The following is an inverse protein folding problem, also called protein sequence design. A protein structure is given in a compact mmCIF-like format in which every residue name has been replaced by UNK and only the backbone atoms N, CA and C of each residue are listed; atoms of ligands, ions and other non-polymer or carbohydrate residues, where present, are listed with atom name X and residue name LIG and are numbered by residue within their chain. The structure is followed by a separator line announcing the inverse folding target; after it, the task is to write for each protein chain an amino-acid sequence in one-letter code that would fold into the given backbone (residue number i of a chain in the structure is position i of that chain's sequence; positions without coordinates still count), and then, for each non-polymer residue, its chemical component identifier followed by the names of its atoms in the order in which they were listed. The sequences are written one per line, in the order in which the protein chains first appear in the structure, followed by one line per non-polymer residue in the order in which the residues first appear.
data_IF_943041443074
#
_entry.id   IF_943041443074
#
_cell.length_a   1.000
_cell.length_b   1.000
_cell.length_c   1.000
_cell.angle_alpha   90.00
_cell.angle_beta   90.00
_cell.angle_gamma   90.00
#
_symmetry.space_group_name_H-M   'P 1'
#
loop_
_entity.id
_entity.type
_entity.pdbx_description
1 polymer ?
#
# COMPACT_ATOMS: atom_id res chain seq x y z
N UNK A 1 1.58 9.87 -15.98
CA UNK A 1 -0.15 10.01 -15.60
C UNK A 1 0.23 10.23 -14.14
N UNK A 2 -0.59 11.28 -14.07
CA UNK A 2 -0.88 11.70 -12.29
C UNK A 2 -1.87 11.34 -11.92
N UNK A 3 -1.91 10.20 -10.84
CA UNK A 3 -2.40 9.53 -10.21
C UNK A 3 -3.16 10.35 -8.61
N UNK A 4 -2.88 11.01 -8.44
CA UNK A 4 -4.09 12.23 -7.67
C UNK A 4 -5.65 12.47 -7.83
N UNK A 5 -5.29 12.60 -9.35
CA UNK A 5 -6.20 12.81 -10.05
C UNK A 5 -7.74 11.73 -9.65
N UNK A 6 -7.29 10.26 -9.55
CA UNK A 6 -8.11 9.62 -9.33
C UNK A 6 -8.79 9.71 -7.58
N UNK A 7 -8.55 10.49 -6.70
CA UNK A 7 -8.64 11.04 -5.89
C UNK A 7 -9.55 11.87 -5.50
N UNK A 8 -10.32 12.51 -6.98
CA UNK A 8 -10.97 13.22 -6.83
C UNK A 8 -12.29 12.66 -8.01
N UNK A 9 -12.18 11.36 -8.45
CA UNK A 9 -13.23 11.27 -9.54
C UNK A 9 -13.72 10.00 -9.03
N UNK A 10 -15.05 9.81 -9.42
CA UNK A 10 -16.32 10.79 -8.73
C UNK A 10 -16.94 10.51 -7.07
N UNK A 11 -17.90 11.04 -6.85
CA UNK A 11 -19.60 10.96 -7.43
C UNK A 11 -19.71 12.18 -6.61
N UNK A 12 -19.48 12.79 -5.38
CA UNK A 12 -20.65 14.23 -4.56
C UNK A 12 -19.80 15.53 -4.68
N UNK A 13 -20.57 16.48 -5.06
CA UNK A 13 -20.89 17.89 -5.34
C UNK A 13 -20.21 18.59 -4.23
N UNK A 14 -19.38 17.51 -3.17
CA UNK A 14 -18.37 17.86 -1.83
C UNK A 14 -17.08 17.19 -1.97
N UNK A 15 -16.06 18.50 -1.40
CA UNK A 15 -14.70 17.96 -1.57
C UNK A 15 -15.01 17.45 0.24
N UNK A 16 -14.75 16.22 0.72
CA UNK A 16 -14.35 15.87 2.13
C UNK A 16 -12.76 16.79 2.56
N UNK A 17 -12.92 17.13 3.31
CA UNK A 17 -11.81 17.18 4.53
C UNK A 17 -10.51 16.66 3.82
N UNK A 18 -10.22 15.73 4.02
CA UNK A 18 -9.04 14.76 3.69
C UNK A 18 -8.52 15.15 2.19
N UNK A 19 -9.86 15.31 1.17
CA UNK A 19 -9.61 15.88 -0.40
C UNK A 19 -9.29 17.38 -0.56
N UNK A 20 -9.94 18.31 0.86
CA UNK A 20 -9.36 19.66 0.68
C UNK A 20 -7.83 19.55 1.37
N UNK A 21 -7.51 18.95 2.53
CA UNK A 21 -6.07 19.01 2.74
C UNK A 21 -5.30 18.51 1.41
N UNK A 22 -5.72 17.36 0.88
CA UNK A 22 -5.11 17.09 -0.03
C UNK A 22 -4.64 17.94 -1.31
N UNK A 23 -5.09 18.66 -1.87
CA UNK A 23 -5.63 19.54 -2.46
C UNK A 23 -5.04 20.82 -2.09
N UNK A 24 -4.32 21.35 -1.00
CA UNK A 24 -3.60 22.21 -0.20
C UNK A 24 -2.50 21.96 -0.37
N UNK A 25 -1.91 19.93 0.13
CA UNK A 25 -0.33 20.02 0.12
C UNK A 25 -0.14 19.42 -1.28
N UNK A 26 -1.13 19.46 -2.41
CA UNK A 26 -1.07 18.91 -3.56
C UNK A 26 -0.13 21.09 -3.85
N UNK A 27 -0.95 21.84 -3.86
CA UNK A 27 -0.73 23.50 -3.98
C UNK A 27 0.77 23.75 -3.62
N UNK A 28 1.05 23.37 -1.68
CA UNK A 28 2.36 23.82 -1.39
C UNK A 28 3.31 22.94 -1.62
N UNK A 29 3.35 21.73 -1.82
CA UNK A 29 4.16 20.69 -2.41
C UNK A 29 4.69 19.79 -3.59
N UNK A 30 3.59 19.88 -4.26
CA UNK A 30 3.71 19.73 -5.55
C UNK A 30 2.95 20.88 -6.52
N UNK A 31 2.98 21.96 -6.89
CA UNK A 31 2.57 23.04 -7.47
C UNK A 31 2.42 22.73 -8.88
N UNK A 32 3.08 21.78 -9.45
CA UNK A 32 3.20 22.05 -10.79
C UNK A 32 2.28 20.92 -11.38
N UNK A 33 1.74 19.79 -10.36
CA UNK A 33 0.24 19.37 -11.02
C UNK A 33 -0.88 19.82 -10.41
N UNK A 34 -1.11 21.31 -9.94
CA UNK A 34 -2.37 21.39 -9.40
C UNK A 34 -3.44 21.92 -10.16
N UNK A 35 -2.85 22.56 -10.97
CA UNK A 35 -4.12 23.21 -12.15
C UNK A 35 -4.48 21.83 -12.87
N UNK A 36 -3.73 21.05 -13.03
CA UNK A 36 -4.45 19.62 -13.50
C UNK A 36 -5.46 18.67 -12.92
N UNK A 37 -5.40 18.87 -11.24
CA UNK A 37 -6.03 18.49 -10.38
C UNK A 37 -7.30 19.66 -10.15
N UNK A 38 -7.12 20.57 -10.33
CA UNK A 38 -7.84 21.07 -9.80
C UNK A 38 -9.05 21.97 -11.13
N UNK A 39 -8.45 21.84 -12.14
CA UNK A 39 -9.31 21.68 -13.48
C UNK A 39 -10.94 20.36 -13.64
N UNK A 40 -10.13 19.32 -13.07
CA UNK A 40 -11.27 18.36 -12.74
C UNK A 40 -12.24 17.93 -12.19
N UNK A 41 -11.98 19.28 -11.14
CA UNK A 41 -12.94 19.55 -9.72
C UNK A 41 -14.49 20.04 -10.41
N UNK A 42 -15.73 19.89 -10.07
CA UNK A 42 -16.68 20.86 -10.32
C UNK A 42 -16.54 21.75 -9.85
N UNK A 43 -17.04 22.95 -10.22
CA UNK A 43 -16.85 25.08 -9.82
C UNK A 43 -17.64 24.76 -8.56
N UNK A 44 -18.51 23.83 -8.07
CA UNK A 44 -18.63 23.66 -6.48
C UNK A 44 -17.61 23.11 -5.58
N UNK A 45 -17.14 22.15 -6.39
CA UNK A 45 -15.40 21.31 -5.31
C UNK A 45 -14.56 22.74 -5.51
N UNK A 46 -14.34 23.22 -6.40
CA UNK A 46 -13.57 24.51 -6.76
C UNK A 46 -13.92 25.49 -5.83
N UNK A 47 -15.52 26.09 -5.55
CA UNK A 47 -15.03 27.17 -4.69
C UNK A 47 -15.03 26.80 -3.39
N UNK A 48 -15.56 25.62 -2.62
CA UNK A 48 -15.09 24.87 -1.40
C UNK A 48 -13.75 24.45 -1.06
N UNK A 49 -12.63 24.52 -2.03
CA UNK A 49 -11.00 24.63 -2.04
C UNK A 49 -10.89 25.81 -1.54
N UNK A 50 -11.07 26.55 -2.15
CA UNK A 50 -11.27 28.35 -2.04
C UNK A 50 -11.50 28.79 -1.48
N UNK A 51 -12.26 28.53 -0.56
CA UNK A 51 -12.94 29.15 0.64
C UNK A 51 -12.25 28.13 2.23
N UNK A 52 -11.89 27.19 1.83
CA UNK A 52 -11.37 25.96 2.97
C UNK A 52 -9.67 26.72 2.78
N UNK A 53 -8.77 26.87 1.44
CA UNK A 53 -7.51 27.73 1.43
C UNK A 53 -7.48 28.96 1.96
N UNK A 54 -8.45 29.33 2.22
CA UNK A 54 -8.29 30.61 2.90
C UNK A 54 -8.51 31.12 4.22
N UNK A 55 -9.45 29.80 5.10
CA UNK A 55 -9.74 29.52 6.14
C UNK A 55 -8.78 29.18 7.47
N UNK A 56 -8.81 29.76 8.67
CA UNK A 56 -8.09 29.95 9.88
C UNK A 56 -7.47 28.22 9.83
N UNK A 57 -8.71 26.91 9.48
CA UNK A 57 -8.21 25.61 9.41
C UNK A 57 -7.17 25.06 8.78
N UNK A 58 -7.61 26.16 7.44
CA UNK A 58 -6.10 25.38 6.61
C UNK A 58 -5.04 25.83 7.35
N UNK A 59 -5.06 27.50 7.90
CA UNK A 59 -3.89 27.86 8.48
C UNK A 59 -3.26 26.93 9.23
N UNK A 60 -3.85 27.09 10.31
CA UNK A 60 -3.65 25.80 11.27
C UNK A 60 -3.15 24.47 10.69
N UNK A 61 -3.91 24.10 9.79
CA UNK A 61 -3.21 22.86 9.19
C UNK A 61 -2.21 22.64 8.53
N UNK A 62 -1.61 23.78 7.69
CA UNK A 62 -0.43 24.38 7.44
C UNK A 62 0.93 24.50 8.21
N UNK A 63 0.58 25.40 9.59
CA UNK A 63 1.06 25.00 10.84
C UNK A 63 1.14 24.06 11.28
N UNK A 64 0.86 23.07 11.57
CA UNK A 64 0.98 21.91 12.30
C UNK A 64 1.94 20.76 11.54
N UNK A 65 1.45 20.78 9.98
CA UNK A 65 1.79 19.93 9.40
C UNK A 65 3.66 20.71 9.23
N UNK A 66 3.77 21.70 8.96
CA UNK A 66 5.16 22.15 8.97
C UNK A 66 6.36 22.43 9.85
N UNK A 67 5.24 22.30 11.01
CA UNK A 67 6.19 21.64 12.63
C UNK A 67 6.51 20.34 12.50
N UNK A 68 5.66 19.43 12.09
CA UNK A 68 6.14 18.14 11.90
C UNK A 68 6.66 17.76 10.81
N UNK A 69 6.52 18.15 9.48
CA UNK A 69 7.86 17.92 8.65
C UNK A 69 9.04 18.92 7.95
N UNK A 70 9.89 17.91 8.03
CA UNK A 70 11.00 18.71 7.76
C UNK A 70 11.31 19.18 6.03
N UNK A 71 12.10 20.34 6.18
CA UNK A 71 11.95 20.85 4.97
C UNK A 71 12.67 19.78 3.48
N UNK A 72 11.45 19.62 2.33
CA UNK A 72 12.28 19.65 1.72
C UNK A 72 12.36 20.02 -0.21
N UNK A 73 12.23 20.39 -0.82
CA UNK A 73 12.60 20.85 -1.99
C UNK A 73 12.24 19.59 -3.04
N UNK A 74 10.60 19.21 -2.75
CA UNK A 74 10.59 18.30 -3.94
C UNK A 74 10.60 18.96 -5.57
N UNK A 75 10.45 20.00 -5.45
CA UNK A 75 10.99 20.55 -7.41
C UNK A 75 12.60 20.47 -7.55
N UNK A 76 13.19 19.89 -7.13
CA UNK A 76 14.47 19.41 -7.18
C UNK A 76 15.60 18.35 -6.70
N UNK A 77 14.37 17.40 -6.55
CA UNK A 77 15.04 15.86 -6.18
C UNK A 77 16.30 15.52 -6.51
N UNK A 78 17.24 14.91 -6.12
CA UNK A 78 18.32 14.51 -6.77
C UNK A 78 17.75 13.03 -7.25
N UNK A 79 18.79 12.27 -8.62
CA UNK A 79 18.31 11.11 -9.07
C UNK A 79 18.30 9.88 -7.81
N UNK A 80 19.81 9.94 -6.96
CA UNK A 80 20.06 9.27 -6.15
C UNK A 80 19.70 10.21 -4.63
N UNK A 81 19.02 9.22 -4.09
CA UNK A 81 18.79 9.73 -2.50
C UNK A 81 19.73 9.58 -1.44
N UNK A 82 20.58 10.55 -0.94
CA UNK A 82 21.16 10.07 0.57
C UNK A 82 20.31 9.38 1.49
N UNK A 83 21.24 9.24 2.78
CA UNK A 83 19.97 8.28 3.56
C UNK A 83 19.31 9.61 4.83
N UNK A 84 19.79 11.00 4.94
CA UNK A 84 19.38 12.55 5.53
C UNK A 84 18.11 12.66 4.57
N UNK A 85 18.05 12.74 2.62
CA UNK A 85 16.91 12.94 2.38
C UNK A 85 16.00 11.96 2.73
N UNK A 86 15.99 10.29 2.19
CA UNK A 86 15.34 9.47 2.28
C UNK A 86 14.36 9.59 4.04
N UNK A 87 15.26 9.65 4.59
CA UNK A 87 14.96 10.07 6.55
C UNK A 87 13.71 11.41 6.29
N UNK A 88 13.88 12.15 6.09
CA UNK A 88 12.72 13.15 5.45
C UNK A 88 11.61 13.11 4.65
N UNK A 89 12.23 12.40 3.90
CA UNK A 89 11.04 11.85 2.48
C UNK A 89 10.58 11.18 3.48
N UNK A 90 10.42 10.00 4.25
CA UNK A 90 9.97 8.71 4.69
C UNK A 90 8.75 9.38 5.83
N UNK A 91 9.02 11.08 6.85
CA UNK A 91 8.16 11.36 7.31
C UNK A 91 7.39 11.89 6.51
N UNK A 92 6.88 12.34 5.45
CA UNK A 92 5.67 12.54 4.27
C UNK A 92 4.93 11.34 3.80
N UNK A 93 6.02 10.08 3.88
CA UNK A 93 5.39 9.09 3.64
C UNK A 93 4.05 8.62 4.64
N UNK A 94 4.18 9.19 6.36
CA UNK A 94 3.16 8.97 6.71
C UNK A 94 1.82 9.30 7.14
N UNK A 95 1.55 9.87 6.25
CA UNK A 95 0.65 10.94 6.61
C UNK A 95 -0.45 10.90 4.70
N UNK A 96 -1.63 10.03 4.85
CA UNK A 96 -2.20 9.98 3.54
C UNK A 96 -2.12 11.43 2.52
N UNK A 97 -2.51 11.94 3.17
CA UNK A 97 -2.05 13.57 2.50
C UNK A 97 -1.22 13.72 1.91
N UNK A 98 -0.20 14.08 2.39
CA UNK A 98 0.86 14.69 2.23
C UNK A 98 1.94 13.35 1.27
N UNK A 99 2.03 12.26 1.50
CA UNK A 99 1.89 11.18 1.10
C UNK A 99 1.38 11.23 -0.42
N UNK A 100 0.29 11.31 -0.41
CA UNK A 100 -0.40 11.44 -2.18
C UNK A 100 -0.14 12.59 -2.87
N UNK A 101 0.32 13.50 -2.48
CA UNK A 101 0.60 14.98 -2.78
C UNK A 101 1.87 14.61 -3.41
N UNK A 102 2.64 14.39 -3.20
CA UNK A 102 4.02 14.28 -3.60
C UNK A 102 4.41 12.87 -4.44
N UNK A 103 3.29 11.70 -4.37
CA UNK A 103 3.64 10.31 -4.51
C UNK A 103 3.88 10.89 -6.24
N UNK A 104 3.21 11.92 -7.06
CA UNK A 104 3.35 11.99 -8.75
C UNK A 104 4.27 12.51 -8.89
N UNK A 105 5.19 13.45 -7.66
CA UNK A 105 6.63 14.07 -7.76
C UNK A 105 7.40 13.31 -7.96
N UNK A 106 7.77 11.83 -7.80
CA UNK A 106 8.66 10.84 -7.29
C UNK A 106 8.78 10.12 -8.47
N UNK A 107 10.04 9.87 -9.47
CA UNK A 107 10.31 8.59 -9.93
C UNK A 107 10.55 7.67 -9.94
N UNK A 108 9.47 6.68 -10.78
CA UNK A 108 10.13 5.20 -10.49
C UNK A 108 11.08 4.74 -9.61
N UNK A 109 12.33 5.29 -10.05
CA UNK A 109 13.85 5.11 -9.21
C UNK A 109 13.36 5.75 -7.90
N UNK A 110 13.03 6.99 -7.62
CA UNK A 110 12.76 7.27 -6.64
C UNK A 110 12.01 6.49 -5.36
N UNK A 111 10.66 6.00 -6.16
CA UNK A 111 9.63 5.37 -5.62
C UNK A 111 10.65 3.87 -4.99
N UNK A 112 11.48 3.47 -5.82
CA UNK A 112 12.18 2.00 -5.69
C UNK A 112 13.28 2.56 -3.93
N UNK A 113 14.07 3.50 -4.30
CA UNK A 113 14.93 4.01 -3.40
C UNK A 113 14.08 3.82 -2.18
N UNK A 114 12.92 4.66 -1.95
CA UNK A 114 11.92 4.98 -0.55
C UNK A 114 11.80 2.91 -0.21
N UNK A 115 10.76 2.21 -1.39
CA UNK A 115 10.99 0.92 -1.11
C UNK A 115 12.36 0.23 -0.08
N UNK A 116 13.04 0.05 -1.03
CA UNK A 116 14.16 -0.66 -0.26
C UNK A 116 14.58 0.25 1.21
N UNK A 117 14.68 1.42 0.93
CA UNK A 117 15.16 1.96 2.64
C UNK A 117 13.80 1.60 3.46
N UNK A 118 12.92 1.38 3.33
CA UNK A 118 11.81 0.76 3.89
C UNK A 118 11.96 -0.81 4.49
N UNK A 119 12.57 -1.43 3.45
CA UNK A 119 13.13 -2.44 3.78
C UNK A 119 13.80 -3.06 4.46
N UNK A 120 15.17 -2.19 4.65
CA UNK A 120 16.29 -1.67 5.01
C UNK A 120 15.80 -1.81 6.87
N UNK A 121 14.76 -0.61 7.00
CA UNK A 121 14.09 -0.25 8.52
C UNK A 121 13.52 -1.60 8.90
N UNK A 122 12.87 -2.53 8.33
CA UNK A 122 12.04 -3.25 9.02
C UNK A 122 12.54 -4.17 8.81
N UNK A 123 14.05 -4.76 8.29
CA UNK A 123 15.01 -5.90 8.83
C UNK A 123 15.32 -5.22 10.30
N UNK A 124 16.42 -4.23 10.13
CA UNK A 124 16.96 -3.79 11.42
C UNK A 124 15.84 -3.91 12.45
N UNK A 125 14.90 -3.44 12.33
CA UNK A 125 13.38 -3.59 13.76
C UNK A 125 13.88 -5.14 14.27
N UNK A 126 13.26 -5.95 12.90
CA UNK A 126 12.93 -7.49 13.47
C UNK A 126 14.42 -8.27 13.91
N UNK A 127 15.41 -7.85 13.25
CA UNK A 127 17.15 -7.68 13.99
C UNK A 127 16.89 -7.40 15.25
N UNK A 128 16.25 -6.50 15.90
CA UNK A 128 16.66 -6.12 17.14
C UNK A 128 14.80 -6.40 17.63
N UNK A 129 14.54 -7.01 17.57
CA UNK A 129 13.14 -7.92 17.83
C UNK A 129 13.72 -9.48 18.58
N UNK A 130 14.36 -9.50 17.59
CA UNK A 130 14.96 -10.83 17.61
C UNK A 130 16.33 -11.18 18.47
N UNK A 131 16.94 -10.12 18.97
CA UNK A 131 18.39 -9.71 19.42
C UNK A 131 17.50 -9.75 21.17
N UNK A 132 16.42 -9.31 21.18
CA UNK A 132 15.44 -8.61 22.60
C UNK A 132 14.98 -10.20 22.56
N UNK A 133 14.33 -11.03 21.88
CA UNK A 133 13.85 -12.33 22.39
C UNK A 133 14.38 -13.23 23.45
N UNK A 134 13.93 -13.81 24.83
CA UNK A 134 14.40 -14.85 24.78
C UNK A 134 14.29 -15.96 24.11
N UNK A 135 15.61 -16.90 24.44
CA UNK A 135 16.07 -18.32 23.94
C UNK A 135 14.23 -19.37 23.85
N UNK A 136 13.66 -19.20 24.76
CA UNK A 136 12.34 -20.16 24.83
C UNK A 136 11.01 -18.82 24.08
N UNK A 137 10.95 -17.89 23.78
CA UNK A 137 10.65 -16.91 22.70
C UNK A 137 11.06 -17.46 21.34
N UNK A 138 12.61 -17.54 21.17
CA UNK A 138 13.10 -17.83 19.72
C UNK A 138 12.61 -19.05 19.45
N UNK A 139 12.65 -20.01 20.54
CA UNK A 139 11.70 -21.88 20.52
C UNK A 139 10.77 -21.62 19.63
N UNK A 140 9.85 -20.68 20.52
CA UNK A 140 8.21 -20.82 20.25
C UNK A 140 7.77 -20.37 18.42
N UNK A 141 8.94 -19.48 18.19
CA UNK A 141 8.08 -18.61 17.14
C UNK A 141 9.16 -19.45 15.78
N UNK A 142 10.24 -20.55 16.20
CA UNK A 142 10.96 -21.36 15.03
C UNK A 142 9.59 -22.47 15.14
N UNK A 143 9.09 -23.19 16.03
CA UNK A 143 8.12 -23.98 16.09
C UNK A 143 6.98 -23.93 15.32
N UNK A 144 6.62 -22.57 15.41
CA UNK A 144 6.00 -22.05 14.86
C UNK A 144 5.58 -21.76 13.37
N UNK A 145 6.97 -21.54 13.25
CA UNK A 145 7.54 -21.39 11.58
C UNK A 145 7.62 -22.74 10.98
N UNK A 146 8.44 -23.71 11.86
CA UNK A 146 8.12 -25.00 11.42
C UNK A 146 6.96 -25.91 11.19
N UNK A 147 5.94 -25.62 12.02
CA UNK A 147 4.74 -26.10 11.49
C UNK A 147 3.88 -25.16 10.30
N UNK A 148 3.53 -24.07 10.53
CA UNK A 148 3.70 -23.17 9.54
C UNK A 148 3.99 -23.66 7.91
N UNK A 149 5.65 -23.96 7.73
CA UNK A 149 6.02 -24.24 6.61
C UNK A 149 5.81 -25.77 6.49
N UNK A 150 5.69 -26.73 7.40
CA UNK A 150 4.85 -27.96 7.50
C UNK A 150 4.00 -28.32 7.23
N UNK A 151 3.01 -27.42 7.05
CA UNK A 151 1.74 -28.00 7.07
C UNK A 151 1.32 -27.32 5.51
N UNK A 152 0.73 -28.75 4.52
CA UNK A 152 0.51 -29.04 3.52
C UNK A 152 -0.29 -28.23 2.67
N UNK A 153 -1.28 -27.26 3.42
CA UNK A 153 -2.30 -26.70 3.26
C UNK A 153 -1.98 -25.57 2.35
N UNK A 154 -2.48 -25.57 0.99
CA UNK A 154 -1.56 -24.22 0.01
C UNK A 154 -2.57 -22.73 0.76
N UNK A 155 -2.06 -21.43 0.79
CA UNK A 155 -2.04 -20.32 1.09
C UNK A 155 -2.42 -19.69 -0.07
N UNK A 156 -3.13 -19.02 -0.53
CA UNK A 156 -3.77 -17.96 -1.60
C UNK A 156 -3.67 -16.74 -1.00
N UNK A 157 -2.43 -16.27 -0.92
CA UNK A 157 -2.73 -14.23 -0.97
C UNK A 157 -3.53 -13.66 -1.49
N UNK A 158 -3.31 -13.67 -2.68
CA UNK A 158 -3.94 -12.72 -3.94
C UNK A 158 -3.24 -11.80 -4.44
N UNK A 159 -1.93 -11.46 -4.17
CA UNK A 159 -1.58 -10.24 -3.83
C UNK A 159 0.07 -10.48 -5.26
N UNK A 160 -0.12 -9.33 -6.13
CA UNK A 160 1.39 -9.05 -6.56
C UNK A 160 1.36 -10.53 -8.04
N UNK A 161 0.73 -10.76 -8.51
CA UNK A 161 0.03 -12.25 -9.39
C UNK A 161 0.47 -13.85 -8.78
N UNK A 162 0.51 -13.64 -7.40
CA UNK A 162 0.17 -15.08 -6.97
C UNK A 162 -1.50 -14.99 -7.20
N UNK A 163 -2.14 -16.23 -7.26
CA UNK A 163 -3.33 -16.53 -6.94
C UNK A 163 -4.20 -16.07 -6.05
N UNK A 164 -5.24 -15.51 -5.69
CA UNK A 164 -6.29 -15.73 -4.88
C UNK A 164 -6.84 -16.65 -4.40
N UNK A 165 -7.32 -18.09 -5.20
CA UNK A 165 -8.16 -18.66 -4.59
C UNK A 165 -7.51 -20.43 -5.37
N UNK A 166 -7.56 -21.42 -5.44
CA UNK A 166 -7.66 -22.75 -5.67
C UNK A 166 -7.63 -22.27 -7.67
N UNK A 167 -9.34 -21.91 -7.61
CA UNK A 167 -9.58 -22.02 -8.79
C UNK A 167 -8.38 -21.28 -9.96
N UNK A 168 -8.02 -19.68 -9.40
CA UNK A 168 -7.52 -19.36 -10.23
C UNK A 168 -5.61 -20.18 -10.59
N UNK A 169 -5.07 -20.78 -9.10
CA UNK A 169 -4.15 -21.37 -8.93
C UNK A 169 -4.11 -22.65 -10.12
N UNK A 170 -5.31 -23.25 -10.26
CA UNK A 170 -5.38 -24.21 -10.80
C UNK A 170 -5.56 -23.76 -12.84
N UNK A 171 -6.23 -22.47 -12.73
CA UNK A 171 -6.13 -22.32 -14.02
C UNK A 171 -4.95 -21.93 -14.76
N UNK A 172 -4.51 -20.89 -13.80
CA UNK A 172 -2.76 -20.57 -14.15
C UNK A 172 -1.91 -21.50 -14.36
N UNK A 173 -1.72 -22.49 -13.41
CA UNK A 173 -0.48 -23.47 -13.41
C UNK A 173 -1.06 -24.69 -14.13
N UNK A 174 -2.04 -24.68 -13.94
CA UNK A 174 -2.65 -26.27 -14.88
C UNK A 174 -2.39 -27.64 -13.51
N UNK A 175 -2.41 -27.18 -12.67
CA UNK A 175 -1.63 -28.28 -11.10
C UNK A 175 -2.35 -27.87 -9.78
N UNK A 176 -3.14 -28.83 -9.28
CA UNK A 176 -3.05 -29.03 -8.26
C UNK A 176 -2.61 -28.51 -7.32
N UNK A 177 -3.14 -27.18 -6.42
CA UNK A 177 -2.29 -26.59 -5.57
C UNK A 177 -1.21 -27.43 -4.21
N UNK A 178 -2.34 -28.94 -3.85
CA UNK A 178 -2.08 -29.76 -2.49
C UNK A 178 -0.45 -30.15 -3.02
N UNK A 179 -0.48 -31.13 -4.33
CA UNK A 179 0.58 -32.35 -5.08
C UNK A 179 1.39 -31.89 -6.05
N UNK A 180 0.96 -30.27 -6.32
CA UNK A 180 1.84 -30.24 -7.60
C UNK A 180 1.18 -30.93 -8.93
N UNK A 181 0.76 -31.86 -9.18
CA UNK A 181 0.52 -32.88 -10.01
C UNK A 181 -0.34 -31.75 -11.36
N UNK A 182 -0.04 -32.63 -12.47
CA UNK A 182 -1.34 -31.60 -13.11
C UNK A 182 -2.73 -32.03 -13.50
N UNK A 183 -3.48 -30.95 -13.03
CA UNK A 183 -5.10 -30.71 -12.96
C UNK A 183 -5.88 -29.84 -13.60
N UNK A 184 -7.02 -30.16 -13.84
CA UNK A 184 -8.13 -29.01 -14.25
C UNK A 184 -9.05 -28.59 -13.28
N UNK A 185 -9.70 -27.72 -13.69
CA UNK A 185 -11.00 -27.26 -12.34
C UNK A 185 -11.60 -28.74 -12.45
N UNK A 186 -12.49 -29.06 -13.48
CA UNK A 186 -13.45 -29.70 -13.66
C UNK A 186 -12.61 -30.96 -12.77
N UNK A 187 -11.45 -31.59 -12.88
CA UNK A 187 -10.99 -33.14 -11.95
C UNK A 187 -10.63 -32.28 -10.53
N UNK A 188 -10.59 -31.15 -10.41
CA UNK A 188 -9.99 -30.37 -9.06
C UNK A 188 -11.49 -30.37 -8.01
N UNK A 189 -12.85 -29.95 -8.71
CA UNK A 189 -13.96 -29.97 -8.37
C UNK A 189 -14.28 -31.54 -8.02
N UNK A 190 -14.29 -32.12 -9.06
CA UNK A 190 -14.48 -33.86 -8.02
C UNK A 190 -14.17 -33.92 -7.30
N UNK A 191 -12.95 -33.93 -6.69
CA UNK A 191 -12.25 -34.20 -5.47
C UNK A 191 -12.48 -33.20 -4.33
N UNK A 192 -12.30 -32.12 -4.69
CA UNK A 192 -12.51 -30.79 -3.41
C UNK A 192 -13.74 -30.47 -3.64
N UNK A 193 -14.38 -29.20 -2.57
CA UNK A 193 -15.48 -28.61 -2.08
C UNK A 193 -14.01 -27.44 -1.68
N UNK A 194 -15.08 -26.41 -1.90
CA UNK A 194 -14.50 -24.95 -1.04
C UNK A 194 -15.71 -24.74 0.15
N UNK A 195 -15.52 -24.21 1.18
CA UNK A 195 -16.59 -23.86 2.01
C UNK A 195 -16.72 -22.47 1.93
N UNK A 196 -17.71 -21.89 2.56
CA UNK A 196 -18.01 -20.34 2.91
C UNK A 196 -16.89 -19.62 3.37
N UNK A 197 -15.81 -20.43 3.94
CA UNK A 197 -14.45 -19.70 4.98
C UNK A 197 -13.13 -19.86 3.62
N UNK A 198 -13.62 -19.94 2.31
CA UNK A 198 -12.19 -20.72 0.85
C UNK A 198 -11.65 -21.65 1.05
N UNK A 199 -11.69 -22.69 2.54
CA UNK A 199 -10.52 -23.55 2.70
C UNK A 199 -11.20 -24.69 1.29
N UNK A 200 -10.27 -25.24 0.87
CA UNK A 200 -10.02 -26.05 0.53
C UNK A 200 -10.62 -27.71 1.20
N UNK A 201 -11.54 -28.59 1.15
CA UNK A 201 -12.01 -29.98 1.72
C UNK A 201 -11.95 -30.62 0.67
N UNK A 202 -11.61 -31.99 0.95
CA UNK A 202 -11.70 -32.68 0.35
C UNK A 202 -12.77 -33.47 0.12
N UNK A 203 -13.33 -33.81 -0.96
CA UNK A 203 -14.55 -34.80 -1.04
C UNK A 203 -14.71 -35.77 -0.48
N UNK A 204 -14.98 -36.43 0.79
CA UNK A 204 -15.06 -37.68 1.14
C UNK A 204 -15.79 -38.41 0.38
N UNK A 205 -14.92 -40.22 -0.45
CA UNK A 205 -15.84 -40.25 -1.58
C UNK A 205 -16.87 -41.50 -0.44
N UNK A 206 -18.16 -41.36 -0.54
CA UNK A 206 -18.74 -41.90 0.00
C UNK A 206 -18.44 -42.93 -1.02
N UNK A 207 -18.18 -44.37 -0.27
CA UNK A 207 -18.52 -45.61 -0.46
C UNK A 207 -19.89 -45.86 -0.85
#
# INVERSE_FOLDING_TARGET
MIFAIYDFIPVKNELPEFNLKLLLNIEDLNNIIFDEVFTILTPQQQEQYIVFRTSEEAEKYRKERNAQLPYVNFSNLPEIFDDKLLQKIMLYQKDGETRRAIYDRLSEDHKGQIARYNWKISDEKEAKRRALMSEEEKRKEKEWWDAYNADPTPRFMGNMGEPANADEYVLRYGRNPFTGEPETIKSFYEKYTIDSHGNIILKENNQ
#
